data_IF_473634757818
#
_entry.id   IF_473634757818
#
_cell.length_a   1.000
_cell.length_b   1.000
_cell.length_c   1.000
_cell.angle_alpha   90.00
_cell.angle_beta   90.00
_cell.angle_gamma   90.00
#
_symmetry.space_group_name_H-M   'P 1'
#
loop_
_entity.id
_entity.type
_entity.pdbx_description
1 polymer ?
#
# COMPACT_ATOMS: atom_id res chain seq x y z
N UNK A 1 39.44 18.91 66.32
CA UNK A 1 37.85 18.74 66.20
C UNK A 1 36.96 19.12 64.64
N UNK A 2 37.65 19.97 64.27
CA UNK A 2 37.15 21.02 63.33
C UNK A 2 37.31 20.63 62.10
N UNK A 3 38.56 19.78 61.34
CA UNK A 3 39.17 19.29 60.36
C UNK A 3 37.84 18.12 59.96
N UNK A 4 36.90 17.58 60.59
CA UNK A 4 36.66 16.27 59.85
C UNK A 4 34.97 16.61 59.77
N UNK A 5 34.48 18.31 60.31
CA UNK A 5 33.27 18.97 59.46
C UNK A 5 33.32 18.87 58.12
N UNK A 6 34.29 19.60 57.70
CA UNK A 6 34.76 20.02 56.18
C UNK A 6 34.53 19.30 55.44
N UNK A 7 35.48 17.54 55.59
CA UNK A 7 35.20 16.76 54.59
C UNK A 7 33.98 16.00 54.08
N UNK A 8 33.19 15.98 55.43
CA UNK A 8 31.76 15.35 55.16
C UNK A 8 30.88 16.69 54.53
N UNK A 9 31.09 17.79 54.71
CA UNK A 9 30.41 18.92 53.63
C UNK A 9 30.06 18.65 52.24
N UNK A 10 31.55 18.66 52.14
CA UNK A 10 32.05 18.47 50.87
C UNK A 10 31.34 16.88 49.43
N UNK A 11 31.69 16.64 50.45
CA UNK A 11 31.20 15.03 49.96
C UNK A 11 29.98 14.87 49.80
N UNK A 12 29.48 15.46 50.48
CA UNK A 12 27.70 15.55 50.48
C UNK A 12 27.05 16.39 49.87
N UNK A 13 27.61 17.71 48.80
CA UNK A 13 27.78 18.42 48.15
C UNK A 13 27.58 17.93 46.80
N UNK A 14 28.69 17.32 46.70
CA UNK A 14 29.06 16.76 45.48
C UNK A 14 28.51 15.65 44.95
N UNK A 15 27.70 14.73 45.92
CA UNK A 15 26.77 13.70 46.13
C UNK A 15 25.30 14.26 45.55
N UNK A 16 24.89 15.12 46.11
CA UNK A 16 23.72 15.83 45.70
C UNK A 16 23.93 16.74 44.08
N UNK A 17 24.82 17.44 43.48
CA UNK A 17 25.47 17.74 42.09
C UNK A 17 25.24 16.59 41.22
N UNK A 18 25.83 15.42 41.44
CA UNK A 18 26.00 14.74 40.46
C UNK A 18 24.65 13.31 40.67
N UNK A 19 23.58 13.62 41.20
CA UNK A 19 22.50 13.06 41.69
C UNK A 19 21.53 14.08 40.72
N UNK A 20 21.66 15.17 41.44
CA UNK A 20 21.24 16.71 40.16
C UNK A 20 21.49 16.33 38.59
N UNK A 21 22.80 16.27 38.47
CA UNK A 21 23.12 15.97 36.58
C UNK A 21 22.70 14.89 36.35
N UNK A 22 22.43 13.62 37.15
CA UNK A 22 22.06 12.23 36.76
C UNK A 22 20.29 12.28 36.20
N UNK A 23 19.82 13.37 37.38
CA UNK A 23 18.32 13.51 36.99
C UNK A 23 17.77 14.45 35.76
N UNK A 24 18.69 15.49 35.73
CA UNK A 24 18.76 16.25 34.86
C UNK A 24 19.13 15.18 33.38
N UNK A 25 20.22 14.55 33.35
CA UNK A 25 20.15 13.80 32.09
C UNK A 25 19.27 12.43 32.01
N UNK A 26 18.61 11.97 32.66
CA UNK A 26 17.48 11.05 32.64
C UNK A 26 16.34 12.13 32.57
N UNK A 27 15.96 12.98 32.98
CA UNK A 27 14.73 13.80 32.67
C UNK A 27 14.92 14.47 30.78
N UNK A 28 16.52 14.85 30.96
CA UNK A 28 16.33 15.47 29.69
C UNK A 28 16.08 14.48 28.21
N UNK A 29 16.72 12.89 28.99
CA UNK A 29 16.56 11.67 27.78
C UNK A 29 15.06 11.35 27.59
N UNK A 30 14.69 11.50 28.71
CA UNK A 30 12.90 11.43 28.76
C UNK A 30 12.21 12.39 28.02
N UNK A 31 12.12 13.78 28.54
CA UNK A 31 12.31 14.98 27.73
C UNK A 31 12.26 14.93 25.85
N UNK A 32 13.36 14.45 25.18
CA UNK A 32 13.66 14.13 24.09
C UNK A 32 13.57 13.23 23.48
N UNK A 33 13.01 11.66 24.46
CA UNK A 33 11.88 10.64 24.23
C UNK A 33 10.63 10.90 24.05
N UNK A 34 10.21 12.16 24.78
CA UNK A 34 8.70 12.24 24.57
C UNK A 34 8.27 13.30 23.80
N UNK A 35 9.71 14.11 23.56
CA UNK A 35 9.50 15.39 22.18
C UNK A 35 9.47 14.47 20.68
N UNK A 36 9.71 13.12 20.67
CA UNK A 36 9.95 12.51 19.39
C UNK A 36 8.54 11.66 19.30
N UNK A 37 7.69 11.57 20.39
CA UNK A 37 6.68 11.01 20.22
C UNK A 37 5.60 11.99 19.73
N UNK A 38 5.81 13.76 20.30
CA UNK A 38 5.12 14.62 19.66
C UNK A 38 5.50 15.36 18.08
N UNK A 39 6.27 14.20 17.30
CA UNK A 39 6.62 14.61 16.03
C UNK A 39 4.86 15.27 15.47
N UNK A 40 5.14 16.51 15.05
CA UNK A 40 3.62 16.94 13.94
C UNK A 40 3.71 16.79 13.24
N UNK A 41 2.93 14.99 13.37
CA UNK A 41 2.73 14.20 11.79
C UNK A 41 1.50 15.15 10.86
N UNK A 42 2.13 15.84 9.95
CA UNK A 42 1.22 16.13 9.20
C UNK A 42 0.50 15.21 8.23
N UNK A 43 -0.86 15.74 7.80
CA UNK A 43 -1.37 15.02 7.14
C UNK A 43 -0.99 14.98 5.48
N UNK A 44 -0.75 13.81 4.79
CA UNK A 44 -0.33 13.83 3.32
C UNK A 44 -1.10 14.14 2.70
N UNK A 45 -1.02 15.26 1.64
CA UNK A 45 -1.80 15.63 0.61
C UNK A 45 -1.69 15.98 -0.83
N UNK A 46 -2.68 15.93 -1.56
CA UNK A 46 -2.37 15.88 -3.35
C UNK A 46 -2.19 17.62 -3.78
N UNK A 47 -1.29 17.69 -4.34
CA UNK A 47 -1.41 18.78 -5.58
C UNK A 47 -0.54 18.46 -6.63
N UNK A 48 -1.85 18.42 -7.54
CA UNK A 48 -1.61 17.41 -9.30
C UNK A 48 -1.45 16.22 -9.14
N UNK A 49 -0.42 15.75 -9.83
CA UNK A 49 -0.37 14.42 -9.94
C UNK A 49 1.33 14.14 -8.79
N UNK A 50 1.55 15.11 -7.60
CA UNK A 50 2.08 14.65 -6.18
C UNK A 50 1.62 14.41 -5.22
N UNK A 51 1.97 13.93 -4.30
CA UNK A 51 1.89 13.80 -2.86
C UNK A 51 2.97 14.72 -2.22
N UNK A 52 2.32 16.10 -1.01
CA UNK A 52 2.69 16.71 -0.31
C UNK A 52 3.00 16.24 1.03
N UNK A 53 3.73 16.52 1.68
CA UNK A 53 4.01 16.12 3.18
C UNK A 53 4.55 17.52 3.29
N UNK A 54 3.84 18.68 4.70
CA UNK A 54 4.37 19.29 5.57
C UNK A 54 4.64 20.70 4.32
N UNK A 55 4.35 20.71 3.29
CA UNK A 55 4.12 21.76 1.98
C UNK A 55 5.71 21.53 1.06
N UNK A 56 5.76 19.96 1.12
CA UNK A 56 6.55 19.21 0.29
C UNK A 56 6.46 18.08 -0.48
N UNK A 57 7.12 18.19 -1.86
CA UNK A 57 7.10 16.77 -2.43
C UNK A 57 7.16 15.65 -1.37
N UNK A 58 6.72 14.64 -1.53
CA UNK A 58 6.58 13.27 -0.44
C UNK A 58 6.69 12.19 -1.43
N UNK A 59 7.46 11.41 -1.92
CA UNK A 59 7.81 9.96 -2.11
C UNK A 59 8.69 8.94 -1.35
N UNK A 60 8.34 7.92 -1.47
CA UNK A 60 8.73 6.67 -0.45
C UNK A 60 9.12 5.36 -1.14
N UNK A 61 8.98 4.79 0.13
CA UNK A 61 9.27 3.04 -0.21
C UNK A 61 8.55 2.75 0.67
N UNK A 62 7.84 1.57 0.93
CA UNK A 62 6.59 1.25 1.45
C UNK A 62 6.57 -0.36 1.49
N UNK A 63 5.85 -0.99 1.88
CA UNK A 63 5.17 -2.64 1.95
C UNK A 63 4.08 -2.48 2.58
N UNK A 64 4.04 -3.52 2.34
CA UNK A 64 2.31 -4.81 2.45
C UNK A 64 2.84 -5.24 3.42
N UNK A 65 1.38 -5.60 4.58
CA UNK A 65 1.63 -6.83 5.74
C UNK A 65 0.25 -6.90 6.31
N UNK A 66 -0.84 -7.38 5.34
CA UNK A 66 -1.91 -7.50 5.48
C UNK A 66 -2.68 -8.05 7.04
N UNK A 67 -1.57 -9.36 7.46
CA UNK A 67 -1.85 -9.98 8.60
C UNK A 67 -2.07 -8.58 10.14
N UNK A 68 -1.40 -7.96 9.97
CA UNK A 68 -1.37 -7.25 11.04
C UNK A 68 -2.24 -7.18 12.81
N UNK A 69 -3.57 -6.73 11.87
CA UNK A 69 -4.68 -6.44 12.49
C UNK A 69 -5.43 -7.81 13.41
N UNK A 70 -5.38 -8.90 13.27
CA UNK A 70 -5.92 -10.02 12.81
C UNK A 70 -4.92 -11.23 13.84
N UNK A 71 -3.34 -10.65 13.70
CA UNK A 71 -2.66 -10.83 14.79
C UNK A 71 -2.29 -10.43 16.03
N UNK A 72 -2.58 -9.03 16.28
CA UNK A 72 -2.40 -8.21 17.21
C UNK A 72 -3.55 -8.25 17.92
N UNK A 73 -4.75 -9.05 17.09
CA UNK A 73 -5.81 -9.28 18.00
C UNK A 73 -5.47 -10.04 19.52
N UNK A 74 -4.70 -10.71 19.53
CA UNK A 74 -4.15 -11.38 20.47
C UNK A 74 -2.77 -10.40 20.55
N UNK A 75 -2.92 -10.51 22.21
CA UNK A 75 -1.60 -9.49 22.48
C UNK A 75 -0.35 -10.26 23.02
N UNK A 76 -0.47 -11.76 23.05
CA UNK A 76 0.88 -12.36 23.51
C UNK A 76 1.13 -12.71 21.88
N UNK A 77 0.72 -12.06 20.81
CA UNK A 77 1.17 -11.65 19.15
C UNK A 77 1.77 -10.26 18.64
N UNK A 78 1.33 -9.45 19.48
CA UNK A 78 1.50 -7.95 19.11
C UNK A 78 2.97 -7.93 19.00
N UNK A 79 4.13 -8.68 19.64
CA UNK A 79 5.75 -8.50 19.28
C UNK A 79 5.94 -8.67 17.76
N UNK A 80 5.19 -9.23 17.38
CA UNK A 80 5.46 -9.46 15.77
C UNK A 80 4.98 -8.16 15.20
N UNK A 81 4.02 -7.67 15.38
CA UNK A 81 4.20 -6.38 14.33
C UNK A 81 4.97 -5.06 14.96
N UNK A 82 5.60 -5.45 15.63
CA UNK A 82 6.49 -4.41 16.51
C UNK A 82 7.69 -4.53 15.92
N UNK A 83 8.13 -5.73 15.62
CA UNK A 83 9.04 -6.40 15.19
C UNK A 83 9.31 -6.20 13.72
N UNK A 84 8.05 -6.26 12.93
CA UNK A 84 8.18 -5.54 11.45
C UNK A 84 8.49 -4.40 11.63
N UNK A 85 7.36 -3.55 12.28
CA UNK A 85 7.71 -1.65 12.22
C UNK A 85 9.44 -1.34 12.52
N UNK A 86 9.83 -2.05 13.26
CA UNK A 86 11.30 -1.84 13.83
C UNK A 86 12.10 -2.20 12.76
N UNK A 87 12.50 -3.54 11.98
CA UNK A 87 12.84 -3.77 10.83
C UNK A 87 12.36 -2.96 9.49
N UNK A 88 11.63 -2.51 9.19
CA UNK A 88 10.90 -1.93 8.10
C UNK A 88 11.44 -0.06 8.54
N UNK A 89 11.54 -0.04 9.67
CA UNK A 89 12.17 1.72 9.68
C UNK A 89 13.39 1.54 9.83
N UNK A 90 14.07 0.56 10.17
CA UNK A 90 15.58 0.20 9.35
C UNK A 90 15.92 0.18 8.43
N UNK A 91 15.30 -0.51 7.70
CA UNK A 91 15.49 -0.23 6.13
C UNK A 91 14.93 0.89 5.72
N UNK A 92 14.02 1.74 6.35
CA UNK A 92 14.17 3.08 6.06
C UNK A 92 12.44 2.99 4.98
N UNK A 93 11.66 1.98 5.24
CA UNK A 93 10.51 1.78 5.08
C UNK A 93 9.58 2.75 5.67
N UNK A 94 9.01 4.08 4.63
CA UNK A 94 8.25 4.63 5.49
C UNK A 94 6.36 4.72 5.37
N UNK A 95 5.80 3.82 4.79
CA UNK A 95 4.38 3.70 4.37
C UNK A 95 4.07 1.92 4.46
N UNK A 96 3.46 1.72 5.05
CA UNK A 96 2.67 0.24 4.89
C UNK A 96 1.38 0.01 5.02
N UNK A 97 0.98 -0.90 3.71
CA UNK A 97 -0.14 -0.90 3.18
C UNK A 97 -1.25 -1.94 4.33
N UNK A 98 -2.20 -2.11 5.09
CA UNK A 98 -2.51 -3.53 5.84
C UNK A 98 -3.78 -3.27 5.96
N UNK A 99 -4.65 -4.41 6.58
CA UNK A 99 -6.18 -4.42 6.39
C UNK A 99 -7.10 -3.92 7.96
N UNK A 100 -8.28 -3.12 7.46
CA UNK A 100 -8.49 -2.54 8.70
C UNK A 100 -10.06 -3.37 8.43
N UNK A 101 -10.47 -4.56 8.34
CA UNK A 101 -11.23 -5.65 7.97
C UNK A 101 -10.76 -7.09 8.52
N UNK A 102 -11.81 -7.69 8.61
CA UNK A 102 -12.33 -9.08 8.93
C UNK A 102 -13.50 -9.26 9.00
N UNK A 103 -14.21 -9.98 7.97
CA UNK A 103 -15.36 -10.38 7.62
C UNK A 103 -16.00 -11.38 8.11
N UNK A 104 -16.95 -11.85 9.62
CA UNK A 104 -17.16 -13.35 9.75
C UNK A 104 -15.90 -14.14 9.98
N UNK A 105 -15.76 -15.56 9.75
CA UNK A 105 -14.66 -16.74 10.08
C UNK A 105 -13.84 -15.95 11.38
N UNK A 106 -12.67 -16.64 10.79
CA UNK A 106 -11.61 -16.70 12.31
C UNK A 106 -11.26 -15.56 12.92
N UNK A 107 -11.52 -15.07 14.19
CA UNK A 107 -10.96 -13.64 14.68
C UNK A 107 -11.57 -12.65 14.24
N UNK A 108 -12.96 -12.41 13.75
CA UNK A 108 -13.48 -11.64 12.92
C UNK A 108 -13.41 -10.04 13.68
N UNK A 109 -13.34 -8.54 12.50
CA UNK A 109 -13.30 -7.31 13.41
C UNK A 109 -14.69 -7.48 13.61
N UNK A 110 -15.38 -7.96 12.43
CA UNK A 110 -16.91 -7.57 12.22
C UNK A 110 -17.26 -8.75 12.03
N UNK A 111 -18.36 -9.66 13.13
CA UNK A 111 -18.14 -10.49 13.65
C UNK A 111 -20.15 -10.84 12.51
N UNK A 112 -20.83 -9.62 12.91
CA UNK A 112 -21.91 -9.28 11.52
C UNK A 112 -22.06 -7.90 11.39
N UNK A 113 -23.06 -7.76 10.24
CA UNK A 113 -23.46 -6.22 10.06
C UNK A 113 -23.50 -5.38 11.28
N UNK A 114 -22.95 -4.57 11.80
CA UNK A 114 -22.82 -3.65 12.70
C UNK A 114 -22.06 -3.98 13.85
N UNK A 115 -22.14 -5.48 14.01
CA UNK A 115 -21.21 -6.10 15.55
C UNK A 115 -19.96 -6.29 15.53
N UNK A 116 -18.82 -5.93 16.09
CA UNK A 116 -17.55 -5.59 16.18
C UNK A 116 -17.36 -6.54 17.41
N UNK A 117 -15.93 -6.98 17.01
CA UNK A 117 -15.08 -8.05 18.00
C UNK A 117 -13.73 -6.70 18.76
N UNK A 118 -14.21 -5.92 19.78
CA UNK A 118 -13.90 -5.43 20.36
C UNK A 118 -11.79 -5.48 20.77
N UNK A 119 -11.87 -6.58 20.64
CA UNK A 119 -10.33 -7.32 20.80
C UNK A 119 -9.39 -7.35 19.56
N UNK A 120 -10.62 -7.16 18.38
CA UNK A 120 -9.59 -7.02 16.78
C UNK A 120 -9.41 -5.91 16.47
N UNK A 121 -10.63 -4.81 17.16
CA UNK A 121 -10.61 -3.20 17.31
C UNK A 121 -9.40 -2.84 17.89
N UNK A 122 -9.09 -3.79 18.87
CA UNK A 122 -7.75 -2.98 19.79
C UNK A 122 -6.39 -3.65 19.58
N UNK A 123 -6.55 -4.61 18.52
CA UNK A 123 -5.36 -5.19 17.97
C UNK A 123 -5.06 -3.36 16.85
N UNK A 124 -6.21 -3.26 15.53
CA UNK A 124 -5.88 -2.56 14.92
C UNK A 124 -5.67 -1.13 15.02
N UNK A 125 -5.67 -0.61 16.47
CA UNK A 125 -5.44 0.38 17.68
C UNK A 125 -4.13 0.29 17.89
N UNK A 126 -3.65 -1.51 18.13
CA UNK A 126 -2.16 -0.96 18.22
C UNK A 126 -0.76 -0.87 17.23
N UNK A 127 -1.76 -1.07 16.17
CA UNK A 127 -0.93 -1.20 14.96
C UNK A 127 -0.89 0.08 14.66
N UNK A 128 -1.61 0.75 14.65
CA UNK A 128 -1.47 2.37 14.76
C UNK A 128 -0.89 3.05 15.42
N UNK A 129 -0.68 2.62 16.51
CA UNK A 129 0.09 3.43 17.70
C UNK A 129 1.38 3.02 17.47
N UNK A 130 1.62 1.38 16.81
CA UNK A 130 3.40 0.96 16.59
C UNK A 130 3.79 1.95 15.57
N UNK A 131 2.80 1.88 14.68
CA UNK A 131 3.20 2.43 13.23
C UNK A 131 3.46 4.03 13.53
N UNK A 132 2.89 4.85 14.20
CA UNK A 132 3.05 6.24 14.99
C UNK A 132 4.55 6.42 16.01
N UNK A 133 4.96 5.06 16.45
CA UNK A 133 6.39 4.89 17.35
C UNK A 133 7.19 4.84 16.56
N UNK A 134 7.21 4.24 14.90
CA UNK A 134 8.22 3.91 13.55
C UNK A 134 8.14 4.58 12.89
N UNK A 135 7.08 5.88 12.98
CA UNK A 135 7.51 7.15 12.09
C UNK A 135 7.03 6.28 10.64
N UNK A 136 5.55 5.08 10.81
CA UNK A 136 5.84 4.21 9.05
C UNK A 136 4.12 5.04 9.16
N UNK A 137 3.69 5.68 8.33
CA UNK A 137 2.17 5.64 7.45
C UNK A 137 1.76 4.58 6.63
N UNK A 138 0.15 4.35 7.28
CA UNK A 138 -0.48 3.46 7.00
C UNK A 138 -1.74 3.91 6.06
N UNK A 139 -1.79 2.93 4.85
CA UNK A 139 -2.88 2.69 3.93
C UNK A 139 -3.85 1.71 4.47
N UNK A 140 -4.65 2.40 4.72
CA UNK A 140 -6.03 1.24 5.73
C UNK A 140 -6.60 0.92 4.59
N UNK A 141 -7.08 -0.79 4.18
CA UNK A 141 -8.24 -1.22 3.46
C UNK A 141 -9.27 -1.46 4.37
N UNK A 142 -10.73 -1.44 3.57
CA UNK A 142 -11.83 -1.65 4.33
C UNK A 142 -12.55 -3.06 3.90
N UNK A 143 -12.36 -3.22 2.65
CA UNK A 143 -12.65 -5.01 2.59
C UNK A 143 -12.01 -5.51 1.38
N UNK A 144 -12.29 -6.96 1.11
CA UNK A 144 -11.69 -7.51 0.16
C UNK A 144 -12.48 -7.94 -0.92
N UNK A 145 -12.06 -8.16 -2.27
CA UNK A 145 -12.52 -8.77 -3.55
C UNK A 145 -12.39 -10.10 -3.56
N UNK A 146 -11.76 -10.73 -2.46
CA UNK A 146 -11.70 -12.39 -2.20
C UNK A 146 -12.15 -12.54 -1.21
N UNK A 147 -12.11 -14.31 -0.98
CA UNK A 147 -13.16 -14.18 0.46
C UNK A 147 -11.57 -14.50 1.58
N UNK A 148 -10.71 -14.19 1.29
CA UNK A 148 -9.88 -13.78 2.24
C UNK A 148 -10.06 -13.03 3.23
N UNK A 149 -10.43 -13.29 4.34
CA UNK A 149 -10.81 -12.57 5.84
C UNK A 149 -12.36 -12.09 5.38
N UNK A 150 -13.06 -12.78 5.08
CA UNK A 150 -14.84 -12.94 4.10
C UNK A 150 -15.21 -12.10 3.02
N UNK A 151 -14.28 -10.74 3.17
CA UNK A 151 -14.64 -10.01 1.69
C UNK A 151 -16.10 -9.63 1.27
N UNK A 152 -16.45 -9.61 0.21
CA UNK A 152 -17.31 -8.85 -0.73
C UNK A 152 -18.61 -10.40 -0.39
N UNK A 153 -17.83 -11.52 -0.53
CA UNK A 153 -18.74 -13.13 -0.57
C UNK A 153 -19.35 -13.03 0.98
N UNK A 154 -18.65 -12.46 1.98
CA UNK A 154 -19.31 -12.42 3.39
C UNK A 154 -20.91 -11.46 3.42
N UNK A 155 -20.49 -10.18 2.96
CA UNK A 155 -20.96 -9.46 2.70
C UNK A 155 -22.82 -10.34 2.06
N UNK A 156 -22.32 -10.47 1.02
CA UNK A 156 -23.34 -11.26 0.35
C UNK A 156 -23.99 -12.34 1.21
N UNK A 157 -23.33 -13.35 1.62
CA UNK A 157 -23.97 -14.24 2.48
C UNK A 157 -24.66 -13.78 3.76
N UNK A 158 -24.19 -12.32 4.65
CA UNK A 158 -25.20 -11.91 5.23
C UNK A 158 -26.48 -10.96 5.07
N UNK A 159 -26.98 -10.70 3.69
CA UNK A 159 -27.73 -10.03 3.39
C UNK A 159 -28.73 -11.13 2.85
N UNK A 160 -28.47 -12.55 2.44
CA UNK A 160 -28.86 -13.38 2.40
C UNK A 160 -29.37 -14.08 3.30
N UNK A 161 -29.01 -14.07 4.42
CA UNK A 161 -29.35 -14.65 5.97
C UNK A 161 -30.57 -13.79 6.14
N UNK A 162 -30.11 -12.67 5.76
CA UNK A 162 -31.20 -11.82 6.22
C UNK A 162 -32.84 -11.72 5.57
N UNK A 163 -32.67 -12.58 4.45
CA UNK A 163 -33.78 -12.74 3.68
C UNK A 163 -33.76 -12.47 2.31
N UNK A 164 -32.55 -11.65 2.26
CA UNK A 164 -32.64 -10.90 0.94
C UNK A 164 -32.41 -11.64 -0.73
N UNK A 165 -32.47 -11.79 -1.79
CA UNK A 165 -32.24 -12.02 -2.97
C UNK A 165 -31.39 -11.64 -3.38
N UNK A 166 -29.96 -12.45 -3.31
CA UNK A 166 -28.79 -12.00 -4.00
C UNK A 166 -28.27 -12.69 -5.18
N UNK A 167 -28.11 -12.67 -6.15
CA UNK A 167 -27.97 -13.37 -6.70
C UNK A 167 -26.54 -13.78 -7.30
N UNK A 168 -25.20 -13.02 -6.98
CA UNK A 168 -24.04 -13.76 -7.40
C UNK A 168 -23.18 -12.12 -5.80
N UNK A 169 -21.98 -12.20 -5.80
CA UNK A 169 -21.26 -11.47 -4.53
C UNK A 169 -21.13 -10.18 -5.15
N UNK A 170 -21.05 -9.91 -6.43
CA UNK A 170 -21.08 -8.63 -7.29
C UNK A 170 -21.72 -7.98 -7.06
N UNK A 171 -23.36 -8.05 -6.62
CA UNK A 171 -24.31 -7.44 -6.02
C UNK A 171 -23.94 -6.61 -4.83
N UNK A 172 -22.54 -7.31 -4.26
CA UNK A 172 -22.17 -5.73 -3.07
C UNK A 172 -21.80 -4.71 -3.78
N UNK A 173 -21.99 -4.32 -5.04
CA UNK A 173 -21.58 -3.07 -5.70
C UNK A 173 -22.78 -2.06 -5.62
N UNK A 174 -24.09 -2.79 -5.87
CA UNK A 174 -25.12 -2.38 -6.99
C UNK A 174 -26.14 -2.35 -5.46
N UNK A 175 -26.30 -3.53 -4.83
CA UNK A 175 -27.34 -4.32 -3.85
C UNK A 175 -27.15 -3.06 -2.72
N UNK A 176 -29.00 -1.85 -2.27
CA UNK A 176 -28.64 -1.11 -1.15
C UNK A 176 -28.08 -1.48 0.14
N UNK A 177 -28.44 -3.08 0.36
CA UNK A 177 -28.39 -3.27 1.97
C UNK A 177 -27.01 -3.84 1.68
N UNK A 178 -26.60 -4.01 1.17
CA UNK A 178 -24.85 -4.32 0.91
C UNK A 178 -23.86 -3.37 1.14
N UNK A 179 -24.65 -2.31 0.32
CA UNK A 179 -24.12 -1.12 0.69
C UNK A 179 -23.95 -0.04 2.09
N UNK A 180 -25.05 -0.15 2.51
CA UNK A 180 -25.20 0.27 4.16
C UNK A 180 -24.75 -0.50 4.72
N UNK A 181 -24.53 -2.25 5.04
CA UNK A 181 -23.44 -2.66 5.92
C UNK A 181 -22.18 -2.02 5.74
N UNK A 182 -21.58 -1.96 4.20
CA UNK A 182 -20.21 -1.46 3.59
C UNK A 182 -19.96 0.02 4.37
N UNK A 183 -21.06 0.85 3.96
CA UNK A 183 -20.89 2.54 4.91
C UNK A 183 -20.52 2.52 6.36
N UNK A 184 -21.70 1.33 7.11
CA UNK A 184 -21.64 0.90 8.83
C UNK A 184 -20.30 0.65 8.66
N UNK A 185 -19.71 -0.43 8.38
CA UNK A 185 -18.35 -0.65 8.71
C UNK A 185 -17.49 0.53 8.20
N UNK A 186 -17.14 1.20 7.30
CA UNK A 186 -16.34 2.81 7.28
C UNK A 186 -16.70 3.41 8.02
N UNK A 187 -17.94 3.89 8.78
CA UNK A 187 -18.22 4.51 9.71
C UNK A 187 -17.88 4.25 10.56
N UNK A 188 -18.19 3.02 10.97
CA UNK A 188 -17.14 2.71 12.71
C UNK A 188 -15.42 2.78 12.40
N UNK A 189 -15.20 2.17 11.26
CA UNK A 189 -13.44 2.28 11.15
C UNK A 189 -13.41 3.68 11.14
N UNK A 190 -13.31 4.71 10.51
CA UNK A 190 -13.23 6.59 9.88
C UNK A 190 -13.39 6.69 11.58
N UNK A 191 -14.32 6.74 12.48
CA UNK A 191 -14.63 7.34 13.47
C UNK A 191 -14.48 6.73 15.07
N UNK A 192 -13.85 5.72 14.46
CA UNK A 192 -13.23 5.08 15.95
C UNK A 192 -12.31 6.00 16.33
N UNK A 193 -12.19 5.72 17.79
CA UNK A 193 -11.65 6.64 18.87
C UNK A 193 -10.56 5.47 19.14
N UNK A 194 -8.93 5.67 19.02
CA UNK A 194 -8.08 4.77 19.49
C UNK A 194 -7.28 4.54 20.81
N UNK A 195 -7.99 3.41 21.75
CA UNK A 195 -8.03 2.98 22.71
C UNK A 195 -6.46 3.26 23.42
N UNK A 196 -5.45 3.57 22.84
CA UNK A 196 -3.88 3.59 23.27
C UNK A 196 -3.82 4.80 22.78
N UNK A 197 -3.77 5.78 21.73
CA UNK A 197 -3.35 7.16 21.48
C UNK A 197 -4.30 7.84 22.36
N UNK A 198 -5.19 7.97 22.23
CA UNK A 198 -6.78 8.51 22.39
C UNK A 198 -7.32 9.53 21.05
N UNK A 199 -6.95 9.11 20.04
CA UNK A 199 -6.85 9.79 18.86
C UNK A 199 -7.93 9.21 17.95
N UNK A 200 -9.12 10.20 17.50
CA UNK A 200 -9.84 9.24 16.38
C UNK A 200 -9.10 9.26 15.19
N UNK A 201 -9.40 8.10 14.45
CA UNK A 201 -8.97 7.46 13.22
C UNK A 201 -8.56 8.75 12.37
N UNK A 202 -9.89 9.26 12.11
CA UNK A 202 -9.69 10.40 11.24
C UNK A 202 -9.10 11.39 11.35
N UNK A 203 -8.81 11.32 12.66
CA UNK A 203 -7.74 12.70 13.78
C UNK A 203 -6.40 12.15 13.40
N UNK A 204 -6.03 10.98 13.20
CA UNK A 204 -4.54 10.82 13.11
C UNK A 204 -3.98 10.61 11.70
N UNK A 205 -2.98 11.71 12.04
CA UNK A 205 -2.29 11.83 10.55
C UNK A 205 -1.33 10.76 9.75
N UNK A 206 -1.41 9.63 11.07
CA UNK A 206 0.15 8.37 10.77
C UNK A 206 -0.81 8.00 9.92
N UNK A 207 -2.44 7.94 9.77
CA UNK A 207 -3.26 7.06 8.48
C UNK A 207 -2.82 7.83 7.27
N UNK A 208 -2.63 7.61 5.89
CA UNK A 208 -2.14 8.29 5.09
C UNK A 208 -3.20 8.20 3.99
N UNK A 209 -3.86 7.06 4.20
CA UNK A 209 -4.84 6.77 3.69
C UNK A 209 -5.99 5.86 3.90
N UNK A 210 -7.36 6.11 3.25
CA UNK A 210 -8.25 5.13 3.45
C UNK A 210 -8.76 4.42 1.81
N UNK A 211 -8.60 2.96 1.70
CA UNK A 211 -8.94 2.55 0.08
C UNK A 211 -10.03 1.75 0.47
N UNK A 212 -10.46 2.00 -0.84
CA UNK A 212 -12.14 1.68 -0.78
C UNK A 212 -11.89 -0.38 -0.43
N UNK A 213 -11.38 -0.42 -1.46
CA UNK A 213 -11.03 -2.25 -1.75
C UNK A 213 -9.78 -2.57 -1.79
N UNK A 214 -9.53 -4.01 -1.69
CA UNK A 214 -8.34 -4.68 -2.05
C UNK A 214 -8.53 -5.38 -3.39
N UNK A 215 -8.26 -4.86 -4.90
CA UNK A 215 -8.47 -5.50 -5.57
C UNK A 215 -9.94 -5.27 -6.05
N UNK A 216 -10.39 -4.66 -6.32
CA UNK A 216 -12.25 -4.74 -6.79
C UNK A 216 -12.22 -5.34 -8.35
N UNK A 217 -12.71 -6.29 -8.35
CA UNK A 217 -13.40 -7.10 -9.76
C UNK A 217 -14.65 -7.24 -9.67
N UNK A 218 -15.38 -6.88 -11.35
CA UNK A 218 -16.62 -6.87 -11.19
C UNK A 218 -16.93 -8.06 -12.26
N UNK A 219 -17.60 -9.20 -12.29
CA UNK A 219 -17.35 -10.38 -13.44
C UNK A 219 -18.95 -10.00 -14.01
N UNK A 220 -19.95 -9.56 -13.21
CA UNK A 220 -21.34 -9.31 -13.60
C UNK A 220 -21.37 -7.94 -14.79
N UNK A 221 -20.43 -7.33 -14.50
CA UNK A 221 -19.98 -5.81 -15.84
C UNK A 221 -18.37 -5.72 -15.57
N UNK A 222 -18.18 -6.10 -16.97
CA UNK A 222 -16.43 -5.85 -17.07
C UNK A 222 -16.97 -4.39 -18.36
N UNK A 223 -17.83 -3.32 -18.08
CA UNK A 223 -17.69 -2.23 -18.65
C UNK A 223 -16.98 -1.42 -17.96
N UNK A 224 -16.77 -1.59 -16.58
CA UNK A 224 -16.18 -0.60 -15.77
C UNK A 224 -17.30 0.28 -14.78
N UNK A 225 -18.13 0.30 -15.47
CA UNK A 225 -19.45 0.95 -14.93
C UNK A 225 -19.79 1.15 -13.33
N UNK A 226 -20.28 -0.30 -13.44
CA UNK A 226 -20.73 -0.68 -11.81
C UNK A 226 -19.63 -0.43 -10.90
N UNK A 227 -18.47 -1.02 -11.48
CA UNK A 227 -17.41 -0.15 -9.89
C UNK A 227 -17.03 1.28 -9.84
N UNK A 228 -17.42 2.13 -11.28
CA UNK A 228 -17.78 3.47 -11.63
C UNK A 228 -18.58 3.96 -10.46
N UNK A 229 -19.59 3.53 -10.60
CA UNK A 229 -20.78 4.24 -9.52
C UNK A 229 -20.64 3.52 -8.39
N UNK A 230 -19.94 2.43 -7.71
CA UNK A 230 -19.94 2.58 -6.73
C UNK A 230 -18.56 3.05 -5.64
N UNK A 231 -17.40 3.62 -6.44
CA UNK A 231 -16.21 4.07 -6.22
C UNK A 231 -16.78 5.71 -5.85
N UNK A 232 -17.71 5.87 -6.75
CA UNK A 232 -18.37 7.73 -6.50
C UNK A 232 -18.83 7.59 -5.52
N UNK A 233 -19.63 7.04 -4.99
CA UNK A 233 -20.91 6.79 -3.67
C UNK A 233 -19.84 6.75 -3.00
N UNK A 234 -18.96 5.33 -2.75
CA UNK A 234 -17.88 5.17 -1.31
C UNK A 234 -17.14 5.93 -1.11
N UNK A 235 -16.33 6.76 -2.18
CA UNK A 235 -15.27 7.50 -1.95
C UNK A 235 -15.97 9.26 -1.44
N UNK A 236 -17.62 9.30 -1.68
CA UNK A 236 -17.86 10.70 -1.34
C UNK A 236 -18.63 10.24 0.10
N UNK A 237 -19.31 9.17 0.18
CA UNK A 237 -19.65 8.91 1.73
C UNK A 237 -17.96 9.02 2.80
N UNK A 238 -16.87 8.59 2.20
CA UNK A 238 -15.80 8.49 3.08
C UNK A 238 -15.34 9.83 3.18
N UNK A 239 -15.54 11.07 2.00
CA UNK A 239 -15.08 12.13 2.33
C UNK A 239 -15.89 13.13 2.75
N UNK A 240 -17.48 12.64 3.19
CA UNK A 240 -18.32 13.04 4.45
C UNK A 240 -17.82 12.89 5.49
N UNK A 241 -17.38 12.29 5.52
CA UNK A 241 -17.15 11.56 7.29
C UNK A 241 -15.26 12.23 7.77
N UNK A 242 -14.83 12.25 6.65
CA UNK A 242 -13.43 12.59 6.45
C UNK A 242 -12.47 13.23 5.55
N UNK A 243 -12.49 14.66 5.74
CA UNK A 243 -11.53 15.47 4.78
C UNK A 243 -9.85 15.35 4.79
N UNK A 244 -9.72 15.17 5.59
CA UNK A 244 -8.51 15.05 6.12
C UNK A 244 -7.36 14.26 5.40
N UNK A 245 -7.91 12.89 5.25
CA UNK A 245 -7.21 11.56 4.48
C UNK A 245 -7.76 11.51 3.07
N UNK A 246 -6.31 11.02 2.73
CA UNK A 246 -6.71 10.46 0.68
C UNK A 246 -7.54 9.65 0.77
N UNK A 247 -7.76 9.02 -0.25
CA UNK A 247 -9.16 8.12 -0.73
C UNK A 247 -8.66 7.62 -2.11
N UNK A 248 -8.04 6.78 -1.85
CA UNK A 248 -8.53 5.59 -2.93
C UNK A 248 -8.53 4.52 -3.56
N UNK A 249 -8.62 3.45 -4.37
CA UNK A 249 -9.31 2.38 -4.76
C UNK A 249 -9.11 1.21 -4.01
N UNK A 250 -7.83 0.90 -4.90
CA UNK A 250 -7.32 -0.47 -3.94
C UNK A 250 -7.60 -1.45 -5.81
N UNK A 251 -7.21 -0.33 -6.80
CA UNK A 251 -7.41 -1.52 -8.02
C UNK A 251 -5.54 -1.83 -8.59
N UNK A 252 -5.89 -3.04 -8.81
CA UNK A 252 -4.54 -3.49 -9.71
C UNK A 252 -4.42 -2.80 -11.26
N UNK A 253 -4.88 -2.31 -11.40
CA UNK A 253 -4.92 -1.43 -12.89
C UNK A 253 -5.20 -1.34 -13.95
N UNK A 254 -5.94 -2.54 -13.73
CA UNK A 254 -6.64 -2.93 -15.60
C UNK A 254 -7.38 -1.81 -16.45
N UNK A 255 -7.33 -1.84 -17.23
CA UNK A 255 -7.60 -0.39 -18.81
C UNK A 255 -8.74 -1.26 -18.81
N UNK A 256 -10.04 -0.67 -18.92
CA UNK A 256 -11.25 -0.72 -19.63
C UNK A 256 -11.90 0.06 -20.63
N UNK A 257 -13.05 0.26 -21.11
CA UNK A 257 -13.65 0.68 -22.10
C UNK A 257 -13.20 2.32 -22.89
N UNK A 258 -12.91 2.84 -22.04
CA UNK A 258 -12.74 4.32 -21.75
C UNK A 258 -11.27 4.98 -22.20
N UNK A 259 -10.61 3.69 -22.56
CA UNK A 259 -9.02 3.83 -23.66
C UNK A 259 -8.92 2.30 -23.96
N UNK A 260 -9.88 2.19 -25.16
CA UNK A 260 -9.63 0.71 -25.85
C UNK A 260 -8.10 0.13 -26.23
N UNK A 261 -7.51 1.47 -26.76
CA UNK A 261 -5.95 1.29 -27.21
C UNK A 261 -4.86 0.72 -25.92
N UNK A 262 -5.57 1.18 -25.17
CA UNK A 262 -4.77 0.38 -23.68
C UNK A 262 -4.83 -0.84 -23.16
N UNK A 263 -6.18 -1.54 -23.34
CA UNK A 263 -6.56 -2.61 -23.49
C UNK A 263 -5.57 -3.69 -23.65
N UNK A 264 -4.49 -3.25 -24.53
CA UNK A 264 -3.36 -4.53 -25.37
C UNK A 264 -2.30 -4.10 -24.39
N UNK A 265 -1.80 -3.21 -23.22
CA UNK A 265 -1.74 -3.29 -21.85
C UNK A 265 -1.68 -4.36 -20.63
N UNK A 266 -2.91 -4.62 -20.88
CA UNK A 266 -3.57 -5.70 -19.73
C UNK A 266 -3.51 -6.98 -20.04
N UNK A 267 -2.99 -7.69 -18.87
CA UNK A 267 -2.49 -9.58 -19.24
C UNK A 267 -4.00 -10.06 -19.76
N UNK A 268 -4.21 -10.84 -20.56
CA UNK A 268 -4.89 -11.24 -21.61
C UNK A 268 -6.22 -11.47 -21.04
N UNK A 269 -7.10 -10.86 -19.98
CA UNK A 269 -8.37 -11.06 -19.40
C UNK A 269 -8.78 -9.42 -19.32
N UNK A 270 -9.81 -9.53 -18.82
CA UNK A 270 -10.75 -8.27 -18.26
C UNK A 270 -11.04 -9.27 -16.41
N UNK A 271 -11.68 -7.63 -15.54
CA UNK A 271 -11.95 -7.76 -14.45
C UNK A 271 -12.85 -6.79 -14.14
N UNK A 272 -13.47 -6.10 -15.08
CA UNK A 272 -14.59 -5.01 -14.48
C UNK A 272 -13.95 -4.04 -14.11
N UNK A 273 -12.95 -3.71 -14.22
CA UNK A 273 -12.50 -1.59 -13.72
C UNK A 273 -11.73 -1.22 -15.01
N UNK A 274 -12.01 0.04 -14.51
CA UNK A 274 -11.36 0.82 -15.93
C UNK A 274 -10.49 1.57 -14.99
N UNK A 275 -9.20 1.80 -15.60
CA UNK A 275 -8.24 2.28 -14.39
C UNK A 275 -8.38 3.71 -14.74
N UNK A 276 -8.98 4.51 -15.98
CA UNK A 276 -8.76 5.61 -16.41
C UNK A 276 -10.51 6.63 -15.93
N UNK A 277 -11.11 5.97 -15.67
CA UNK A 277 -12.84 6.34 -15.60
C UNK A 277 -13.06 6.07 -13.97
N UNK A 278 -12.73 5.07 -13.30
CA UNK A 278 -12.80 5.10 -11.88
C UNK A 278 -11.81 5.90 -11.03
N UNK A 279 -10.37 6.07 -12.03
CA UNK A 279 -9.58 6.69 -10.77
C UNK A 279 -9.80 8.32 -11.41
N UNK A 280 -10.78 8.72 -11.94
CA UNK A 280 -11.36 10.54 -12.62
C UNK A 280 -12.69 10.64 -11.68
N UNK A 281 -13.03 9.53 -10.96
CA UNK A 281 -13.85 9.71 -9.41
C UNK A 281 -13.00 10.92 -8.70
N UNK A 282 -13.35 12.23 -8.73
CA UNK A 282 -13.25 13.77 -8.03
C UNK A 282 -12.94 13.32 -6.66
N UNK A 283 -13.69 12.52 -5.82
CA UNK A 283 -12.91 11.66 -4.50
C UNK A 283 -12.05 10.87 -4.02
N UNK A 284 -11.44 10.69 -5.28
CA UNK A 284 -10.18 9.46 -5.22
C UNK A 284 -9.15 10.37 -5.65
N UNK A 285 -8.01 10.27 -4.38
CA UNK A 285 -7.08 11.15 -4.47
C UNK A 285 -5.96 11.04 -5.52
N UNK A 286 -5.79 9.72 -5.13
CA UNK A 286 -4.23 8.98 -6.11
C UNK A 286 -4.99 7.48 -6.16
N UNK A 287 -4.03 6.90 -7.80
CA UNK A 287 -4.15 5.67 -8.34
C UNK A 287 -3.03 4.68 -8.19
N UNK A 288 -3.55 3.65 -8.19
CA UNK A 288 -2.88 2.19 -7.68
C UNK A 288 -2.52 1.28 -8.95
N UNK A 289 -1.90 0.69 -8.67
CA UNK A 289 -1.58 -0.10 -9.74
C UNK A 289 -1.03 -1.50 -9.29
N UNK A 290 -0.94 -3.01 -9.68
CA UNK A 290 -0.29 -4.41 -8.59
C UNK A 290 -0.04 -4.44 -9.97
N UNK A 291 1.63 -5.75 -9.66
CA UNK A 291 2.26 -5.90 -11.01
C UNK A 291 3.09 -7.26 -10.13
N UNK A 292 2.10 -8.65 -11.05
CA UNK A 292 2.27 -9.73 -10.25
C UNK A 292 1.99 -10.26 -11.84
N UNK A 293 3.35 -10.49 -12.66
CA UNK A 293 3.73 -10.54 -14.08
C UNK A 293 4.36 -12.37 -14.16
N UNK A 294 4.63 -12.83 -13.14
CA UNK A 294 4.73 -14.53 -12.63
C UNK A 294 3.00 -14.79 -12.53
N UNK A 295 1.87 -14.60 -11.62
CA UNK A 295 0.48 -14.97 -12.35
C UNK A 295 -0.03 -14.46 -13.11
N UNK A 296 0.51 -13.38 -13.84
CA UNK A 296 -0.52 -12.83 -15.02
C UNK A 296 -0.12 -13.32 -16.27
N UNK A 297 1.51 -13.59 -15.77
CA UNK A 297 1.97 -14.00 -17.15
C UNK A 297 2.60 -15.29 -17.06
N UNK A 298 1.85 -16.58 -16.57
CA UNK A 298 2.43 -17.93 -15.93
C UNK A 298 2.95 -18.35 -17.09
N UNK A 299 4.30 -19.18 -16.72
CA UNK A 299 4.87 -19.71 -17.85
C UNK A 299 5.86 -19.12 -19.03
N UNK A 300 5.65 -17.29 -19.19
CA UNK A 300 5.96 -16.99 -19.27
C UNK A 300 7.78 -16.77 -19.10
N UNK A 301 8.28 -16.22 -20.17
CA UNK A 301 9.88 -16.48 -19.68
C UNK A 301 10.37 -14.57 -19.03
N UNK A 302 11.08 -14.80 -18.09
CA UNK A 302 11.37 -13.78 -17.22
C UNK A 302 12.06 -12.14 -17.87
N UNK A 303 12.26 -12.64 -18.88
CA UNK A 303 12.63 -11.22 -19.92
C UNK A 303 10.96 -10.89 -20.92
N UNK A 304 10.10 -11.65 -20.97
CA UNK A 304 8.52 -11.27 -21.39
C UNK A 304 7.69 -10.71 -19.81
N UNK A 305 8.11 -11.51 -19.16
CA UNK A 305 7.49 -10.95 -17.53
C UNK A 305 8.18 -9.68 -17.36
N UNK A 306 9.52 -9.24 -17.69
CA UNK A 306 9.81 -7.71 -17.37
C UNK A 306 9.86 -6.87 -18.58
N UNK A 307 9.44 -7.45 -19.19
CA UNK A 307 9.03 -6.61 -20.66
C UNK A 307 7.51 -6.16 -20.69
N UNK A 308 6.70 -6.31 -19.86
CA UNK A 308 5.50 -6.75 -19.50
C UNK A 308 5.26 -5.78 -18.52
N UNK A 309 5.95 -5.76 -17.12
CA UNK A 309 5.90 -4.72 -16.69
C UNK A 309 6.65 -3.44 -16.62
N UNK A 310 7.63 -3.13 -17.76
CA UNK A 310 8.02 -1.76 -18.00
C UNK A 310 7.02 -1.28 -18.92
N UNK A 311 6.35 -1.91 -19.57
CA UNK A 311 5.16 -1.32 -20.43
C UNK A 311 3.80 -0.81 -19.65
N UNK A 312 3.57 -1.87 -18.62
CA UNK A 312 2.63 -1.29 -17.39
C UNK A 312 3.01 -0.31 -16.91
N UNK A 313 3.97 -0.17 -16.32
CA UNK A 313 4.63 0.67 -15.62
C UNK A 313 4.72 2.13 -16.38
N UNK A 314 4.88 2.44 -17.30
CA UNK A 314 5.02 3.36 -18.59
C UNK A 314 3.90 3.70 -18.77
N UNK A 315 2.80 2.77 -18.90
CA UNK A 315 1.61 3.68 -19.45
C UNK A 315 0.66 3.81 -18.44
N UNK A 316 0.57 3.22 -17.03
CA UNK A 316 -0.08 3.90 -16.04
C UNK A 316 0.72 5.16 -15.68
N UNK A 317 2.19 5.60 -15.27
CA UNK A 317 2.73 6.50 -15.29
C UNK A 317 2.09 7.78 -16.44
N UNK A 318 2.50 7.42 -17.30
CA UNK A 318 1.96 8.39 -18.23
C UNK A 318 0.44 8.66 -18.22
N UNK A 319 -0.56 7.96 -17.70
CA UNK A 319 -2.22 8.37 -17.77
C UNK A 319 -2.29 8.67 -16.91
N UNK A 320 -1.14 8.24 -15.47
CA UNK A 320 -1.72 9.22 -14.58
C UNK A 320 -1.20 11.19 -13.99
N UNK A 321 0.04 11.25 -14.96
CA UNK A 321 0.71 12.02 -15.15
C UNK A 321 -0.21 13.32 -16.44
N UNK A 322 -0.66 12.77 -17.51
CA UNK A 322 -1.71 13.22 -18.46
C UNK A 322 -2.85 13.76 -18.08
N UNK A 323 -3.68 12.40 -17.54
CA UNK A 323 -4.87 12.14 -17.58
C UNK A 323 -5.85 12.19 -16.56
N UNK A 324 -5.14 11.51 -15.30
CA UNK A 324 -5.77 11.66 -14.24
C UNK A 324 -5.10 12.76 -13.67
N UNK A 325 -4.21 13.43 -13.78
CA UNK A 325 -3.48 14.36 -12.71
C UNK A 325 -3.35 14.43 -11.60
N UNK A 326 -3.15 13.00 -11.03
CA UNK A 326 -2.91 12.18 -9.73
C UNK A 326 -2.31 11.41 -9.44
N UNK A 327 -1.50 11.41 -8.29
CA UNK A 327 -0.43 10.34 -7.80
C UNK A 327 -0.57 8.92 -7.85
N UNK A 328 0.39 8.27 -8.46
CA UNK A 328 0.36 6.86 -8.79
C UNK A 328 1.34 6.01 -7.90
N UNK A 329 0.93 4.94 -7.21
CA UNK A 329 2.16 4.07 -6.73
C UNK A 329 1.77 2.61 -7.13
N UNK A 330 3.09 1.92 -7.07
CA UNK A 330 2.77 0.43 -7.38
C UNK A 330 2.32 -0.13 -6.19
N UNK A 331 1.47 -0.27 -5.51
CA UNK A 331 0.18 -0.74 -4.33
C UNK A 331 1.03 -2.14 -3.78
N UNK A 332 1.10 -2.69 -4.58
CA UNK A 332 1.49 -4.08 -4.75
C UNK A 332 2.67 -4.70 -5.82
N UNK A 333 3.29 -5.39 -5.46
CA UNK A 333 4.42 -6.14 -6.31
C UNK A 333 5.29 -7.13 -5.70
N UNK A 334 5.56 -8.09 -5.94
CA UNK A 334 6.34 -9.73 -5.67
C UNK A 334 6.67 -10.78 -6.66
N UNK A 335 7.00 -11.35 -6.26
CA UNK A 335 7.47 -12.52 -7.10
C UNK A 335 7.44 -13.92 -5.62
N UNK A 336 6.66 -14.93 -6.36
CA UNK A 336 6.41 -15.63 -5.96
C UNK A 336 6.97 -16.86 -5.81
N UNK A 337 7.39 -17.84 -4.46
CA UNK A 337 8.65 -18.89 -4.32
C UNK A 337 7.64 -19.94 -5.20
N UNK A 338 6.64 -19.92 -4.91
CA UNK A 338 6.02 -21.33 -5.89
C UNK A 338 6.04 -20.93 -7.11
N UNK A 339 6.36 -20.22 -7.66
CA UNK A 339 6.32 -20.16 -9.11
C UNK A 339 7.58 -20.68 -10.07
N UNK A 340 7.20 -21.66 -10.82
CA UNK A 340 7.94 -23.03 -11.45
C UNK A 340 8.96 -22.15 -11.81
N UNK A 341 10.68 -22.43 -11.19
CA UNK A 341 11.72 -21.96 -11.52
C UNK A 341 12.03 -21.07 -10.65
N UNK A 342 11.06 -20.43 -9.61
CA UNK A 342 12.11 -19.27 -9.01
C UNK A 342 13.27 -19.47 -8.00
N UNK A 343 13.73 -18.80 -8.14
CA UNK A 343 14.89 -18.49 -6.86
C UNK A 343 15.27 -17.21 -6.86
N UNK A 344 15.69 -17.05 -5.80
CA UNK A 344 15.93 -15.82 -4.75
C UNK A 344 16.56 -14.55 -5.65
N UNK A 345 17.35 -14.92 -6.44
CA UNK A 345 18.37 -14.25 -7.27
C UNK A 345 17.00 -13.56 -8.36
N UNK A 346 16.29 -14.40 -9.08
CA UNK A 346 15.45 -13.58 -10.02
C UNK A 346 14.42 -13.14 -8.98
N UNK A 347 14.19 -13.04 -7.58
CA UNK A 347 13.00 -12.29 -7.18
C UNK A 347 13.49 -10.61 -6.76
N UNK A 348 15.06 -11.14 -6.42
CA UNK A 348 15.89 -9.79 -5.97
C UNK A 348 16.26 -8.96 -7.21
N UNK A 349 16.61 -9.44 -8.61
CA UNK A 349 16.65 -9.29 -9.97
C UNK A 349 15.01 -8.38 -10.22
N UNK A 350 13.98 -8.95 -10.06
CA UNK A 350 12.72 -8.28 -10.23
C UNK A 350 12.29 -6.91 -9.32
N UNK A 351 12.76 -7.00 -8.29
CA UNK A 351 12.36 -6.45 -6.87
C UNK A 351 13.07 -4.83 -7.56
N UNK A 352 14.67 -5.27 -8.01
CA UNK A 352 15.74 -4.15 -7.66
C UNK A 352 15.11 -3.62 -9.22
N UNK A 353 14.78 -4.23 -10.66
CA UNK A 353 13.89 -3.46 -12.14
C UNK A 353 12.60 -2.62 -11.37
N UNK A 354 11.79 -3.19 -10.88
CA UNK A 354 10.37 -2.25 -10.14
C UNK A 354 11.09 -1.28 -9.55
N UNK A 355 11.99 -1.25 -8.51
CA UNK A 355 12.69 0.00 -7.64
C UNK A 355 13.23 1.20 -8.81
N UNK A 356 14.02 0.13 -9.20
CA UNK A 356 14.75 1.40 -10.52
C UNK A 356 14.00 2.11 -11.21
N UNK A 357 12.62 1.31 -11.95
CA UNK A 357 11.70 2.17 -13.02
C UNK A 357 10.90 3.21 -11.92
N UNK A 358 10.69 2.35 -10.85
CA UNK A 358 9.74 3.70 -9.84
C UNK A 358 10.53 4.92 -9.56
N UNK A 359 12.14 4.74 -9.00
CA UNK A 359 13.14 5.97 -8.76
C UNK A 359 13.38 6.81 -10.18
N UNK A 360 13.59 6.16 -11.23
CA UNK A 360 13.70 6.92 -12.34
C UNK A 360 12.16 7.49 -12.84
N UNK A 361 10.86 6.74 -12.90
CA UNK A 361 9.62 7.97 -13.23
C UNK A 361 9.57 9.22 -11.85
N UNK A 362 9.82 8.63 -10.88
CA UNK A 362 9.62 9.96 -10.00
C UNK A 362 10.49 10.91 -9.95
N UNK A 363 11.98 10.64 -10.19
CA UNK A 363 12.73 11.65 -10.33
C UNK A 363 12.21 12.63 -11.46
N UNK A 364 11.96 11.89 -12.84
CA UNK A 364 11.86 13.01 -14.35
C UNK A 364 10.98 13.64 -13.83
N UNK A 365 10.16 13.55 -12.93
CA UNK A 365 8.90 14.38 -13.30
C UNK A 365 8.44 15.17 -11.40
N UNK A 366 9.18 14.88 -11.16
CA UNK A 366 9.33 15.13 -9.20
C UNK A 366 8.21 14.50 -8.68
N UNK A 367 8.03 13.50 -8.71
CA UNK A 367 7.20 12.23 -8.10
C UNK A 367 6.03 11.95 -8.58
N UNK A 368 5.37 11.99 -9.85
CA UNK A 368 4.24 11.58 -10.20
C UNK A 368 4.02 10.10 -9.46
N UNK A 369 5.15 9.50 -10.67
CA UNK A 369 5.11 7.65 -9.19
C UNK A 369 5.76 8.05 -7.89
N UNK A 370 4.90 8.30 -7.05
CA UNK A 370 5.88 8.86 -5.79
C UNK A 370 5.85 7.79 -4.94
N UNK A 371 6.08 6.29 -5.16
CA UNK A 371 6.31 5.02 -4.29
C UNK A 371 6.14 3.93 -4.98
N UNK A 372 6.18 2.84 -4.19
CA UNK A 372 6.00 1.90 -4.37
C UNK A 372 6.28 0.90 -3.25
N UNK A 373 5.17 -0.24 -2.46
CA UNK A 373 4.73 -1.38 -1.69
C UNK A 373 5.26 -2.80 -1.70
N UNK A 374 6.21 -3.70 -1.38
CA UNK A 374 6.35 -4.68 -2.05
C UNK A 374 5.55 -5.40 -0.55
N UNK A 375 5.22 -6.74 -2.05
CA UNK A 375 3.99 -7.54 -1.06
C UNK A 375 4.91 -9.12 -1.29
N UNK A 376 5.12 -9.30 0.40
CA UNK A 376 4.64 -8.80 1.88
C UNK A 376 5.95 -8.73 2.68
N UNK A 377 6.06 -8.28 4.00
CA UNK A 377 7.08 -8.21 4.69
C UNK A 377 5.97 -9.04 5.68
N UNK A 378 6.43 -9.72 6.78
CA UNK A 378 6.29 -10.76 7.73
C UNK A 378 7.54 -10.76 8.40
N UNK A 379 7.01 -11.20 10.20
CA UNK A 379 7.72 -11.52 11.02
C UNK A 379 8.23 -13.20 11.05
N UNK A 380 9.11 -13.32 11.82
CA UNK A 380 9.49 -14.94 11.67
C UNK A 380 7.97 -15.83 12.73
N UNK A 381 8.07 -16.89 12.15
CA UNK A 381 7.37 -17.91 12.68
C UNK A 381 5.87 -17.62 12.36
N UNK A 382 5.67 -17.19 11.23
CA UNK A 382 4.32 -17.18 10.40
C UNK A 382 3.66 -17.56 9.44
N UNK A 383 4.26 -19.16 9.47
CA UNK A 383 4.51 -19.90 8.08
C UNK A 383 2.63 -20.46 7.82
N UNK A 384 1.52 -19.86 8.62
CA UNK A 384 0.22 -19.77 8.65
C UNK A 384 -0.29 -18.56 7.55
N UNK A 385 0.48 -17.63 7.42
CA UNK A 385 0.25 -16.73 6.70
C UNK A 385 0.93 -16.37 5.05
N UNK A 386 1.63 -17.72 4.72
CA UNK A 386 2.64 -17.81 3.48
C UNK A 386 2.11 -17.95 2.43
N UNK A 387 1.93 -16.79 1.87
CA UNK A 387 1.25 -17.04 0.38
C UNK A 387 2.26 -17.38 -0.72
N UNK A 388 3.36 -17.53 0.09
CA UNK A 388 4.71 -17.85 -1.53
C UNK A 388 5.39 -16.22 -1.63
N UNK A 389 5.14 -15.28 -0.90
CA UNK A 389 5.71 -13.78 -1.25
C UNK A 389 6.00 -13.38 0.00
N UNK A 390 6.40 -13.94 0.98
CA UNK A 390 6.65 -13.57 2.07
C UNK A 390 8.52 -13.51 2.18
N UNK A 391 8.66 -12.05 2.85
CA UNK A 391 9.87 -11.45 2.99
C UNK A 391 10.28 -11.36 4.60
N UNK A 392 11.29 -11.74 5.25
CA UNK A 392 11.41 -11.72 6.87
C UNK A 392 12.72 -11.12 6.87
N UNK A 393 12.84 -9.91 6.91
CA UNK A 393 13.96 -8.66 6.51
C UNK A 393 15.31 -9.35 7.49
N UNK A 394 15.21 -10.08 8.94
CA UNK A 394 16.03 -10.29 9.04
C UNK A 394 16.71 -11.88 8.96
N UNK A 395 15.83 -12.27 8.03
CA UNK A 395 16.41 -13.69 7.31
C UNK A 395 16.94 -13.64 5.74
N UNK A 396 16.29 -12.31 5.42
CA UNK A 396 16.60 -12.18 3.59
C UNK A 396 17.46 -10.95 3.59
N UNK A 397 18.78 -11.30 3.63
CA UNK A 397 19.71 -10.09 3.99
C UNK A 397 19.84 -9.65 2.05
N UNK A 398 20.24 -10.07 1.63
CA UNK A 398 19.92 -9.79 0.39
C UNK A 398 19.01 -8.58 -0.37
N UNK A 399 17.64 -9.53 -0.18
CA UNK A 399 16.29 -8.49 -0.32
C UNK A 399 16.28 -7.23 0.55
N UNK A 400 16.56 -7.60 1.60
CA UNK A 400 16.79 -6.45 2.69
C UNK A 400 17.89 -5.13 2.13
N UNK A 401 18.68 -5.65 1.68
CA UNK A 401 20.00 -4.63 1.11
C UNK A 401 19.00 -3.89 -0.37
N UNK A 402 18.18 -4.51 -1.12
CA UNK A 402 18.19 -3.65 -2.20
C UNK A 402 16.98 -2.95 -1.85
N UNK A 403 15.65 -3.34 -0.86
CA UNK A 403 14.82 -2.50 0.19
C UNK A 403 15.51 -1.00 0.44
N UNK A 404 16.49 -1.53 1.49
CA UNK A 404 16.70 -0.72 2.08
C UNK A 404 17.96 0.65 0.65
N UNK A 405 18.32 0.35 0.10
CA UNK A 405 19.14 0.97 -0.85
C UNK A 405 17.94 1.86 -1.79
N UNK A 406 16.96 1.21 -2.14
CA UNK A 406 15.39 2.16 -2.65
C UNK A 406 14.75 2.87 -1.84
N UNK A 407 15.05 2.46 -0.36
CA UNK A 407 14.23 3.52 0.72
C UNK A 407 15.01 5.19 0.67
N UNK A 408 16.84 4.49 0.72
CA UNK A 408 17.78 5.66 0.93
C UNK A 408 17.60 6.62 -0.41
N UNK A 409 17.38 6.13 -1.48
CA UNK A 409 17.37 6.34 -2.76
C UNK A 409 16.09 7.42 -3.07
N UNK A 410 14.91 7.25 -2.49
CA UNK A 410 13.37 7.92 -2.43
C UNK A 410 13.80 8.88 -1.37
N UNK A 411 14.00 8.73 -0.30
CA UNK A 411 14.18 9.75 0.83
C UNK A 411 15.26 11.16 0.59
N UNK A 412 16.32 10.34 -0.25
CA UNK A 412 17.29 11.17 -1.46
C UNK A 412 16.56 12.24 -1.99
N UNK A 413 15.97 11.78 -2.87
CA UNK A 413 14.79 12.08 -3.87
C UNK A 413 14.14 13.55 -3.52
N UNK A 414 12.82 12.60 -2.15
CA UNK A 414 12.25 13.94 -1.65
C UNK A 414 13.10 15.09 -1.12
N UNK A 415 14.29 14.65 -0.23
CA UNK A 415 15.47 16.01 -0.17
C UNK A 415 15.29 16.97 -1.42
N UNK A 416 15.96 16.38 -2.57
CA UNK A 416 16.21 17.24 -3.65
C UNK A 416 15.29 17.74 -4.29
N UNK A 417 13.94 17.21 -4.10
CA UNK A 417 12.69 17.91 -4.69
C UNK A 417 11.81 19.39 -3.65
N UNK A 418 12.98 19.02 -2.69
CA UNK A 418 12.34 20.34 -1.95
C UNK A 418 13.05 21.40 -1.66
N UNK A 419 14.60 21.29 -2.81
CA UNK A 419 15.60 22.33 -2.69
C UNK A 419 15.12 23.40 -3.75
N UNK A 420 15.72 24.97 -3.02
CA UNK A 420 15.18 26.39 -4.26
C UNK A 420 15.35 25.87 -5.53
N UNK A 421 15.75 24.77 -6.17
CA UNK A 421 16.04 25.09 -7.99
C UNK A 421 15.06 23.85 -8.56
N UNK A 422 13.79 23.64 -7.72
CA UNK A 422 13.05 22.44 -8.34
C UNK A 422 12.01 23.46 -9.08
N UNK A 423 11.44 24.23 -9.14
CA UNK A 423 10.66 25.49 -9.62
C UNK A 423 11.07 25.44 -11.20
N UNK A 424 12.35 25.37 -11.46
CA UNK A 424 12.49 25.49 -12.80
C UNK A 424 12.74 24.46 -13.67
N UNK A 425 12.68 23.08 -12.93
CA UNK A 425 12.76 22.21 -14.02
C UNK A 425 11.44 21.36 -13.91
N UNK A 426 10.96 21.57 -13.43
CA UNK A 426 9.13 21.32 -13.61
C UNK A 426 8.38 21.64 -14.67
N UNK A 427 8.82 22.82 -15.11
CA UNK A 427 8.56 23.48 -16.37
C UNK A 427 9.09 23.22 -17.97
N UNK A 428 10.54 22.80 -17.39
CA UNK A 428 11.45 22.56 -18.44
C UNK A 428 10.99 20.95 -19.35
N UNK A 429 10.84 20.33 -18.64
CA UNK A 429 10.92 18.75 -19.43
C UNK A 429 9.44 18.14 -20.17
N UNK A 430 9.23 18.74 -21.05
CA UNK A 430 7.88 18.63 -21.98
C UNK A 430 8.16 18.04 -22.97
N UNK A 431 9.54 17.10 -23.38
CA UNK A 431 9.62 16.27 -24.28
C UNK A 431 10.47 15.42 -23.61
N UNK A 432 9.70 13.55 -23.49
CA UNK A 432 10.30 13.16 -23.41
C UNK A 432 10.96 12.54 -24.99
N UNK A 433 12.52 12.12 -25.28
CA UNK A 433 12.75 12.10 -26.96
C UNK A 433 11.99 10.76 -27.28
N UNK A 434 11.09 10.81 -28.43
CA UNK A 434 10.86 9.65 -29.07
C UNK A 434 11.54 9.25 -29.38
N UNK A 435 12.30 7.59 -29.22
CA UNK A 435 13.51 7.11 -29.86
C UNK A 435 13.26 6.24 -31.20
N UNK A 436 13.37 7.34 -31.93
CA UNK A 436 13.42 6.47 -33.35
C UNK A 436 14.20 5.25 -33.50
N UNK A 437 13.69 4.28 -33.12
CA UNK A 437 14.66 2.66 -33.79
C UNK A 437 14.84 2.51 -35.29
N UNK A 438 15.59 3.00 -35.58
CA UNK A 438 16.32 2.68 -37.18
C UNK A 438 15.52 1.40 -37.20
N UNK A 439 15.01 0.97 -38.32
CA UNK A 439 14.89 -0.45 -38.85
C UNK A 439 15.68 -0.26 -39.84
N UNK A 440 16.73 -0.91 -39.82
CA UNK A 440 17.92 -1.51 -40.64
C UNK A 440 16.74 -2.66 -41.82
N UNK A 441 16.65 -2.34 -42.75
CA UNK A 441 16.27 -3.39 -43.97
C UNK A 441 16.70 -4.44 -43.66
N UNK A 442 16.40 -5.94 -43.72
CA UNK A 442 17.19 -6.69 -44.85
C UNK A 442 15.96 -7.77 -45.03
N UNK A 443 15.93 -8.26 -46.44
CA UNK A 443 15.31 -8.65 -47.25
C UNK A 443 14.78 -9.94 -46.85
N UNK A 444 13.85 -10.27 -47.61
CA UNK A 444 13.23 -11.73 -48.23
C UNK A 444 13.71 -12.70 -47.95
N UNK A 445 13.00 -14.19 -47.60
CA UNK A 445 13.32 -14.90 -48.48
C UNK A 445 11.67 -16.10 -47.54
N UNK A 446 10.46 -16.42 -48.47
CA UNK A 446 9.45 -16.97 -48.39
C UNK A 446 9.95 -18.70 -48.02
N UNK A 447 9.26 -18.88 -47.20
CA UNK A 447 8.50 -20.27 -46.83
C UNK A 447 7.44 -20.10 -46.42
N UNK A 448 6.00 -20.94 -47.47
CA UNK A 448 5.07 -21.13 -46.98
C UNK A 448 4.80 -22.33 -46.19
N UNK A 449 3.79 -22.96 -45.41
CA UNK A 449 3.87 -23.89 -44.55
C UNK A 449 1.90 -24.01 -43.87
N UNK A 450 0.95 -24.28 -44.44
CA UNK A 450 -0.03 -24.31 -43.31
C UNK A 450 0.14 -25.65 -42.44
N UNK A 451 -0.68 -25.07 -41.45
CA UNK A 451 -1.28 -25.98 -40.55
C UNK A 451 -2.20 -25.35 -39.55
N UNK A 452 -3.31 -26.20 -39.43
CA UNK A 452 -4.40 -25.38 -39.06
C UNK A 452 -4.76 -25.71 -37.27
N UNK A 453 -5.18 -25.01 -36.82
CA UNK A 453 -5.22 -24.71 -34.68
C UNK A 453 -6.43 -26.02 -34.50
N UNK A 454 -5.62 -26.97 -33.54
CA UNK A 454 -6.36 -27.56 -32.71
C UNK A 454 -6.76 -26.61 -31.27
N UNK A 455 -8.17 -27.16 -31.04
CA UNK A 455 -8.76 -26.08 -30.12
C UNK A 455 -8.14 -26.73 -28.74
N UNK A 456 -7.59 -26.15 -27.85
CA UNK A 456 -7.57 -26.40 -26.32
C UNK A 456 -8.67 -25.84 -25.66
N UNK A 457 -9.83 -26.73 -24.90
CA UNK A 457 -10.45 -26.33 -23.85
C UNK A 457 -9.28 -25.89 -22.24
N UNK A 458 -9.44 -24.92 -22.07
CA UNK A 458 -8.86 -24.51 -20.52
C UNK A 458 -9.70 -24.74 -19.17
N UNK A 459 -9.08 -25.80 -18.76
CA UNK A 459 -9.57 -25.78 -17.02
C UNK A 459 -8.52 -24.79 -16.54
N UNK A 460 -9.50 -23.96 -15.66
CA UNK A 460 -9.34 -22.80 -15.08
C UNK A 460 -8.61 -23.70 -13.58
N UNK A 461 -7.34 -22.99 -12.85
CA UNK A 461 -7.10 -23.01 -11.49
C UNK A 461 -7.61 -22.13 -10.95
N UNK A 462 -8.70 -22.52 -9.63
CA UNK A 462 -8.58 -21.83 -8.73
C UNK A 462 -7.77 -20.98 -7.89
N UNK A 463 -7.88 -19.96 -7.37
CA UNK A 463 -6.91 -18.89 -6.98
C UNK A 463 -5.91 -18.65 -6.12
#
# INVERSE_FOLDING_TARGET
>A
MAASCFSARRAFINFFDHLLLLVIVIGGRNMVLCDNLNKNFGFVRTRGPHFILNGSPFVFNGFNSYWMMHLASDPSERYKVSEVFKEASAAGLTVCRTWAFSDGGDRPLQISPGIYDERVFQGLDFVISEARKYGIRLILSFVNNYDDFGGKKQYAAWARNAGQQINNDDDFYTHPLLKDYYKNHIKSVVTRLNTITNIAYRDDPIIMAWELMNEPRCQADYSGKTINFWVQEMASFIKSLDRKHLVEIGMEGFYGDTMPERKQVNPGYQVGTDFISNNLVPQVDFATIHAYPDVWLSGKSENEQMGFMEKWMLSHFDDSRRILKKPLIVAEFGKSDKDPGFSLNERDLYMANVYRDTYRFARLTGGTLSGCLVWQIMAQGMDSYDDGYQIVLSQSPSTTGIISKQSHAMSALSHLLNGPHSVDRVNGANEIPSGHHHHRRHANRHYAGHTRPTRYVKNEPAP
#
